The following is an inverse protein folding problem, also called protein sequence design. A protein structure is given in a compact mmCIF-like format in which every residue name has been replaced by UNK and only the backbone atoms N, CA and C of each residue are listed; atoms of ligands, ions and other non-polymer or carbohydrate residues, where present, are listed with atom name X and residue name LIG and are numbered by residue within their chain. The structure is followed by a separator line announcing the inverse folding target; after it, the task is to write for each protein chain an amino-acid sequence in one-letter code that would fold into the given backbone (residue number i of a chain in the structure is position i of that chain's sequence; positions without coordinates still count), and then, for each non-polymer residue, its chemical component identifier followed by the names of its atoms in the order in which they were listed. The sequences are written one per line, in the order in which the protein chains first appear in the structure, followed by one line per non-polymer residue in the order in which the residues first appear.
data_IF_084719291825
#
_entry.id   IF_084719291825
#
_cell.length_a   1.000
_cell.length_b   1.000
_cell.length_c   1.000
_cell.angle_alpha   90.00
_cell.angle_beta   90.00
_cell.angle_gamma   90.00
#
_symmetry.space_group_name_H-M   'P 1'
#
loop_
_entity.id
_entity.type
_entity.pdbx_description
1 polymer ?
#
# COMPACT_ATOMS: atom_id res chain seq x y z
N UNK A 1 -46.22 -27.16 -18.38
CA UNK A 1 -46.12 -27.12 -20.36
C UNK A 1 -45.12 -28.18 -20.27
N UNK A 2 -45.38 -28.43 -21.57
CA UNK A 2 -44.75 -29.83 -22.26
C UNK A 2 -43.50 -28.73 -22.84
N UNK A 3 -42.36 -28.97 -22.10
CA UNK A 3 -40.60 -28.78 -23.10
C UNK A 3 -40.29 -29.41 -24.28
N UNK A 4 -39.89 -28.89 -25.09
CA UNK A 4 -39.84 -29.07 -26.26
C UNK A 4 -38.62 -28.87 -26.52
N UNK A 5 -37.86 -29.66 -27.79
CA UNK A 5 -36.75 -29.32 -28.41
C UNK A 5 -36.41 -28.08 -29.20
N UNK A 6 -35.51 -27.24 -28.65
CA UNK A 6 -35.42 -25.93 -29.80
C UNK A 6 -35.97 -24.25 -28.70
N UNK A 7 -36.28 -25.09 -27.29
CA UNK A 7 -36.57 -23.99 -26.57
C UNK A 7 -35.38 -23.47 -25.93
N UNK A 8 -35.32 -22.17 -25.72
CA UNK A 8 -34.40 -21.57 -24.71
C UNK A 8 -35.07 -21.58 -23.03
N UNK A 9 -34.19 -22.00 -22.17
CA UNK A 9 -34.60 -21.94 -21.00
C UNK A 9 -33.35 -21.13 -20.04
N UNK A 10 -33.73 -20.59 -19.17
CA UNK A 10 -32.97 -19.72 -18.38
C UNK A 10 -32.28 -20.11 -17.21
N UNK A 11 -34.07 -20.73 -16.43
CA UNK A 11 -32.53 -21.26 -15.13
C UNK A 11 -32.20 -22.87 -15.03
N UNK A 12 -31.87 -23.50 -15.87
CA UNK A 12 -31.63 -24.78 -15.97
C UNK A 12 -29.68 -24.93 -15.71
N UNK A 13 -29.44 -23.90 -15.82
CA UNK A 13 -28.03 -23.87 -15.52
C UNK A 13 -28.21 -22.28 -14.98
N UNK A 14 -27.32 -22.09 -14.00
CA UNK A 14 -27.20 -21.31 -12.60
C UNK A 14 -26.58 -19.96 -13.41
N UNK A 15 -25.42 -20.49 -14.75
CA UNK A 15 -24.44 -19.45 -14.99
C UNK A 15 -24.73 -18.91 -16.72
N UNK A 16 -25.87 -19.19 -17.38
CA UNK A 16 -26.17 -19.33 -18.73
C UNK A 16 -27.40 -19.94 -18.73
N UNK A 17 -28.43 -19.50 -19.98
CA UNK A 17 -29.23 -19.78 -20.55
C UNK A 17 -28.93 -21.12 -21.71
N UNK A 18 -29.47 -21.80 -21.71
CA UNK A 18 -29.63 -23.29 -22.52
C UNK A 18 -30.43 -23.45 -23.55
N UNK A 19 -30.21 -23.92 -24.98
CA UNK A 19 -30.85 -24.45 -25.96
C UNK A 19 -31.17 -26.16 -25.45
N UNK A 20 -32.28 -26.19 -25.28
CA UNK A 20 -32.90 -27.66 -25.56
C UNK A 20 -32.58 -28.78 -26.74
N UNK A 21 -31.76 -29.66 -26.53
CA UNK A 21 -31.72 -30.14 -27.66
C UNK A 21 -32.40 -31.66 -27.97
N UNK A 22 -32.75 -32.07 -26.59
CA UNK A 22 -33.44 -33.44 -26.67
C UNK A 22 -34.27 -33.31 -24.97
N UNK A 23 -35.67 -33.76 -25.17
CA UNK A 23 -36.41 -33.50 -24.48
C UNK A 23 -36.68 -35.53 -23.60
N UNK A 24 -36.65 -36.43 -23.09
CA UNK A 24 -36.93 -37.95 -23.05
C UNK A 24 -37.57 -37.98 -21.47
N UNK A 25 -38.80 -38.29 -21.35
CA UNK A 25 -39.37 -38.59 -20.28
C UNK A 25 -38.85 -40.06 -19.94
N UNK A 26 -38.11 -40.39 -18.33
CA UNK A 26 -37.52 -41.54 -18.14
C UNK A 26 -38.11 -41.76 -16.41
N UNK A 27 -39.21 -42.92 -16.74
CA UNK A 27 -39.63 -42.95 -15.30
C UNK A 27 -40.08 -41.86 -14.09
N UNK A 28 -41.20 -41.21 -14.93
CA UNK A 28 -41.73 -39.76 -14.20
C UNK A 28 -41.15 -38.78 -14.00
N UNK A 29 -39.31 -38.87 -14.37
CA UNK A 29 -38.82 -37.61 -14.85
C UNK A 29 -38.38 -37.18 -16.03
N UNK A 30 -38.01 -36.10 -16.37
CA UNK A 30 -37.28 -35.70 -17.88
C UNK A 30 -36.26 -35.34 -17.57
N UNK A 31 -35.37 -36.25 -18.87
CA UNK A 31 -34.19 -36.11 -19.02
C UNK A 31 -33.95 -35.26 -20.11
N UNK A 32 -33.30 -33.80 -19.88
CA UNK A 32 -32.94 -32.45 -21.00
C UNK A 32 -31.55 -32.80 -21.45
N UNK A 33 -31.27 -33.00 -22.32
CA UNK A 33 -30.08 -32.85 -23.23
C UNK A 33 -29.99 -30.86 -23.72
N UNK A 34 -28.60 -30.55 -23.49
CA UNK A 34 -28.73 -29.35 -23.90
C UNK A 34 -27.67 -28.42 -24.24
N UNK A 35 -27.62 -27.34 -25.01
CA UNK A 35 -26.59 -26.83 -25.30
C UNK A 35 -26.36 -25.57 -24.42
N UNK A 36 -25.42 -24.98 -23.94
CA UNK A 36 -24.98 -23.54 -23.40
C UNK A 36 -24.64 -22.62 -24.31
N UNK A 37 -25.99 -21.24 -24.24
CA UNK A 37 -25.79 -20.52 -25.51
C UNK A 37 -24.67 -19.37 -25.57
N UNK A 38 -23.78 -19.38 -25.07
CA UNK A 38 -22.20 -18.50 -24.48
C UNK A 38 -21.35 -19.62 -24.69
N UNK A 39 -21.34 -20.83 -23.59
CA UNK A 39 -20.27 -21.99 -23.98
C UNK A 39 -20.07 -22.92 -24.58
N UNK A 40 -21.40 -22.72 -25.52
CA UNK A 40 -21.11 -24.31 -26.62
C UNK A 40 -21.59 -25.47 -26.15
N UNK A 41 -21.24 -25.56 -25.08
CA UNK A 41 -21.20 -27.01 -24.37
C UNK A 41 -22.31 -27.52 -24.32
N UNK A 42 -22.30 -29.25 -24.72
CA UNK A 42 -23.53 -30.08 -24.77
C UNK A 42 -23.06 -30.99 -23.43
N UNK A 43 -24.17 -30.35 -22.71
CA UNK A 43 -24.70 -31.52 -21.42
C UNK A 43 -26.17 -32.03 -21.35
N UNK A 44 -26.55 -32.75 -19.80
CA UNK A 44 -27.51 -33.38 -20.04
C UNK A 44 -27.94 -33.40 -18.42
N UNK A 45 -28.91 -32.97 -18.12
CA UNK A 45 -29.87 -33.60 -16.85
C UNK A 45 -30.90 -33.68 -16.42
N UNK A 46 -31.00 -34.77 -15.40
CA UNK A 46 -32.25 -35.04 -15.54
C UNK A 46 -33.36 -34.36 -14.04
N UNK A 47 -34.18 -33.56 -14.39
CA UNK A 47 -35.25 -32.90 -13.65
C UNK A 47 -36.72 -34.02 -13.21
N UNK A 48 -37.03 -33.51 -12.06
CA UNK A 48 -38.78 -33.85 -11.99
C UNK A 48 -39.99 -33.24 -12.68
N UNK A 49 -40.97 -33.23 -12.84
CA UNK A 49 -41.77 -32.84 -13.95
C UNK A 49 -42.58 -31.48 -13.59
N UNK A 50 -42.24 -30.86 -11.52
CA UNK A 50 -42.15 -30.10 -10.56
C UNK A 50 -41.11 -28.86 -10.68
N UNK A 51 -40.02 -29.50 -11.06
CA UNK A 51 -38.87 -28.75 -11.22
C UNK A 51 -38.92 -28.42 -12.81
N UNK A 52 -39.77 -29.35 -13.96
CA UNK A 52 -39.91 -28.41 -15.25
C UNK A 52 -40.94 -27.74 -15.30
N UNK A 53 -41.87 -27.30 -14.04
CA UNK A 53 -43.10 -26.13 -14.24
C UNK A 53 -42.08 -24.99 -14.12
N UNK A 54 -41.34 -25.15 -13.30
CA UNK A 54 -40.31 -23.91 -12.75
C UNK A 54 -39.68 -23.47 -13.37
N UNK A 55 -39.10 -24.04 -14.89
CA UNK A 55 -38.39 -23.34 -15.65
C UNK A 55 -38.24 -22.45 -16.84
N UNK A 56 -38.18 -20.97 -16.99
CA UNK A 56 -38.45 -20.06 -17.47
C UNK A 56 -37.91 -20.23 -19.22
N UNK A 57 -38.70 -20.60 -19.73
CA UNK A 57 -38.94 -20.57 -21.52
C UNK A 57 -38.61 -19.25 -22.10
N UNK A 58 -37.28 -18.95 -22.84
CA UNK A 58 -37.68 -17.24 -23.00
C UNK A 58 -37.88 -17.78 -24.88
N UNK A 59 -39.08 -17.30 -25.24
CA UNK A 59 -39.60 -17.21 -26.52
C UNK A 59 -38.91 -16.43 -27.44
N UNK A 60 -38.61 -16.40 -28.83
CA UNK A 60 -37.91 -15.43 -29.10
C UNK A 60 -38.40 -14.10 -29.34
N UNK A 61 -40.06 -14.36 -29.71
CA UNK A 61 -40.86 -12.96 -29.46
C UNK A 61 -41.23 -12.13 -28.14
N UNK A 62 -40.10 -12.73 -26.92
CA UNK A 62 -40.36 -12.14 -25.80
C UNK A 62 -39.10 -11.67 -24.74
N UNK A 63 -38.53 -10.76 -25.69
CA UNK A 63 -37.25 -9.71 -25.34
C UNK A 63 -37.92 -8.69 -24.22
N UNK A 64 -39.58 -8.87 -24.09
CA UNK A 64 -40.19 -7.62 -23.07
C UNK A 64 -41.68 -8.15 -23.09
N UNK A 65 -41.72 -9.44 -22.41
CA UNK A 65 -42.91 -10.12 -22.00
C UNK A 65 -43.38 -9.66 -20.72
N UNK A 66 -42.58 -9.05 -20.24
CA UNK A 66 -42.52 -8.75 -18.35
C UNK A 66 -43.21 -9.86 -17.88
N UNK A 67 -42.71 -10.99 -17.52
CA UNK A 67 -42.74 -12.31 -16.83
C UNK A 67 -41.77 -12.04 -15.92
N UNK A 68 -40.57 -11.76 -15.83
CA UNK A 68 -39.44 -11.59 -14.86
C UNK A 68 -40.11 -11.42 -13.61
N UNK A 69 -38.98 -11.68 -12.37
CA UNK A 69 -39.78 -11.42 -11.19
C UNK A 69 -39.10 -10.02 -11.01
N UNK A 70 -40.70 -9.32 -10.63
CA UNK A 70 -40.91 -8.02 -10.15
C UNK A 70 -39.15 -7.67 -9.15
N UNK A 71 -38.76 -8.62 -8.16
CA UNK A 71 -38.22 -8.33 -7.20
C UNK A 71 -36.79 -8.26 -7.32
N UNK A 72 -36.68 -9.27 -8.68
CA UNK A 72 -35.41 -9.55 -9.75
C UNK A 72 -35.16 -8.02 -10.01
N UNK A 73 -36.08 -7.43 -10.88
CA UNK A 73 -35.91 -6.67 -11.32
C UNK A 73 -35.74 -5.21 -10.91
N UNK A 74 -36.29 -4.63 -9.57
CA UNK A 74 -35.87 -3.91 -8.84
C UNK A 74 -34.50 -3.78 -8.32
N UNK A 75 -34.28 -4.89 -7.59
CA UNK A 75 -32.80 -4.98 -7.07
C UNK A 75 -31.52 -5.00 -8.10
N UNK A 76 -31.98 -5.47 -9.47
CA UNK A 76 -30.92 -5.27 -10.90
C UNK A 76 -31.39 -3.53 -10.86
N UNK A 77 -32.21 -2.95 -10.76
CA UNK A 77 -32.34 -1.35 -11.09
C UNK A 77 -31.51 -0.43 -10.01
N UNK A 78 -31.77 -0.87 -8.79
CA UNK A 78 -31.09 -0.11 -7.95
C UNK A 78 -29.50 -0.37 -7.60
N UNK A 79 -29.72 -1.90 -8.38
CA UNK A 79 -28.26 -2.02 -8.56
C UNK A 79 -27.28 -1.17 -9.45
N UNK A 80 -27.76 -0.54 -10.43
CA UNK A 80 -27.34 -0.02 -11.79
C UNK A 80 -27.28 1.47 -11.50
N UNK A 81 -28.51 2.00 -10.64
CA UNK A 81 -28.52 2.47 -9.90
C UNK A 81 -27.66 3.58 -8.96
N UNK A 82 -27.15 2.14 -8.25
CA UNK A 82 -25.59 3.22 -7.26
C UNK A 82 -24.15 2.51 -7.84
N UNK A 83 -24.49 1.62 -9.00
CA UNK A 83 -23.46 1.44 -10.02
C UNK A 83 -22.68 2.72 -10.64
N UNK A 84 -24.10 3.05 -11.24
CA UNK A 84 -24.31 4.62 -12.01
C UNK A 84 -24.13 6.30 -11.46
N UNK A 85 -24.55 5.96 -9.78
CA UNK A 85 -24.31 6.83 -9.23
C UNK A 85 -23.07 8.15 -9.57
N UNK A 86 -22.11 7.50 -9.12
CA UNK A 86 -20.80 8.45 -9.87
C UNK A 86 -20.96 9.55 -11.30
N UNK A 87 -22.11 9.20 -12.19
CA UNK A 87 -22.66 10.11 -13.45
C UNK A 87 -23.22 11.06 -13.17
N UNK A 88 -24.00 10.88 -11.94
CA UNK A 88 -24.89 11.77 -11.33
C UNK A 88 -24.22 12.99 -10.59
N UNK A 89 -23.14 12.85 -9.45
CA UNK A 89 -22.52 12.78 -8.69
C UNK A 89 -21.16 13.01 -8.80
N UNK A 90 -20.72 14.64 -9.27
CA UNK A 90 -18.60 14.60 -9.38
C UNK A 90 -18.63 14.14 -8.35
N UNK A 91 -19.19 14.14 -6.84
CA UNK A 91 -18.27 14.15 -5.96
C UNK A 91 -18.52 12.97 -5.35
N UNK A 92 -19.06 11.74 -5.30
CA UNK A 92 -19.63 11.00 -4.86
C UNK A 92 -18.52 10.28 -3.90
N UNK A 93 -17.53 10.13 -4.27
CA UNK A 93 -16.31 9.40 -2.71
C UNK A 93 -16.80 10.67 -1.75
N UNK A 94 -16.66 11.86 -1.82
CA UNK A 94 -16.78 12.19 -1.09
C UNK A 94 -17.96 12.33 -0.10
N UNK A 95 -19.28 12.10 -0.58
CA UNK A 95 -20.61 12.25 -0.44
C UNK A 95 -20.86 10.53 0.60
N UNK A 96 -19.66 9.59 -0.24
CA UNK A 96 -20.16 8.18 0.46
C UNK A 96 -18.64 7.51 1.23
N UNK A 97 -18.58 8.69 2.18
CA UNK A 97 -17.31 8.37 2.69
C UNK A 97 -17.56 8.66 4.39
N UNK A 98 -16.75 8.38 5.46
CA UNK A 98 -16.87 9.05 6.93
C UNK A 98 -16.05 10.37 6.97
N UNK A 99 -15.62 10.97 6.17
CA UNK A 99 -14.57 12.15 6.59
C UNK A 99 -15.54 13.54 5.63
N UNK A 100 -14.94 13.80 6.59
CA UNK A 100 -15.08 15.76 6.03
C UNK A 100 -13.85 16.32 5.72
N UNK A 101 -13.64 16.31 4.19
CA UNK A 101 -12.09 16.66 3.42
C UNK A 101 -12.14 17.82 3.19
N UNK A 102 -10.52 18.32 3.36
CA UNK A 102 -10.72 19.90 3.29
C UNK A 102 -10.56 19.90 1.91
N UNK A 103 -10.83 21.58 1.36
CA UNK A 103 -10.74 22.18 -0.08
C UNK A 103 -9.77 21.35 -0.65
N UNK A 104 -7.98 21.66 -0.30
CA UNK A 104 -6.98 20.97 -0.90
C UNK A 104 -6.92 19.42 -0.88
N UNK A 105 -7.57 18.76 -0.49
CA UNK A 105 -8.15 17.43 -0.30
C UNK A 105 -8.71 16.82 -1.65
N UNK A 106 -9.79 17.77 -1.87
CA UNK A 106 -10.61 17.84 -2.52
C UNK A 106 -9.93 17.92 -4.17
N UNK A 107 -9.14 19.08 -4.20
CA UNK A 107 -8.79 19.59 -5.49
C UNK A 107 -7.34 18.57 -5.29
N UNK A 108 -6.89 18.58 -4.56
CA UNK A 108 -5.88 17.15 -5.01
C UNK A 108 -6.76 15.74 -6.09
N UNK A 109 -7.44 15.52 -5.71
CA UNK A 109 -8.13 14.19 -6.37
C UNK A 109 -9.04 14.90 -7.60
N UNK A 110 -9.74 15.76 -7.59
CA UNK A 110 -11.13 15.94 -8.49
C UNK A 110 -10.35 17.06 -9.60
N UNK A 111 -9.22 17.71 -9.51
CA UNK A 111 -8.60 18.71 -10.49
C UNK A 111 -7.33 18.36 -11.21
N UNK A 112 -6.49 17.05 -9.72
CA UNK A 112 -5.01 16.80 -10.47
C UNK A 112 -5.00 15.43 -10.69
N UNK A 113 -5.70 14.56 -10.06
CA UNK A 113 -5.53 13.02 -10.07
C UNK A 113 -6.74 12.54 -11.00
N UNK A 114 -8.07 12.74 -10.58
CA UNK A 114 -8.88 12.00 -11.29
C UNK A 114 -9.11 11.96 -12.86
N UNK A 115 -8.66 13.37 -13.38
CA UNK A 115 -8.81 13.94 -15.11
C UNK A 115 -7.78 13.52 -15.71
N UNK A 116 -6.82 12.77 -14.91
CA UNK A 116 -5.53 11.76 -15.92
C UNK A 116 -5.76 10.27 -16.45
N UNK A 117 -5.74 10.20 -17.99
CA UNK A 117 -6.25 9.09 -18.07
C UNK A 117 -5.58 8.19 -17.66
N UNK A 118 -3.88 8.85 -17.13
CA UNK A 118 -2.97 7.50 -17.08
C UNK A 118 -2.25 7.89 -15.68
N UNK A 119 -2.73 7.59 -14.20
CA UNK A 119 -2.33 8.46 -12.90
C UNK A 119 -0.76 7.85 -13.09
N UNK A 120 0.15 8.74 -13.33
CA UNK A 120 1.67 8.78 -13.17
C UNK A 120 1.95 9.74 -12.03
N UNK A 121 1.80 9.99 -10.68
CA UNK A 121 2.26 11.43 -9.59
C UNK A 121 2.16 10.98 -8.26
N UNK A 122 3.03 12.12 -8.19
CA UNK A 122 4.07 12.35 -6.73
C UNK A 122 2.90 13.59 -5.98
N UNK A 123 2.32 12.55 -4.94
CA UNK A 123 1.34 13.67 -4.12
C UNK A 123 2.92 13.99 -2.78
N UNK A 124 3.20 15.34 -2.58
CA UNK A 124 4.05 15.86 -2.20
C UNK A 124 3.71 17.25 -0.96
N UNK A 125 2.76 17.25 -0.53
CA UNK A 125 1.94 18.09 0.24
C UNK A 125 2.62 17.44 1.49
N UNK A 126 2.76 18.83 2.53
CA UNK A 126 3.52 18.72 3.64
C UNK A 126 2.97 17.56 4.53
N UNK A 127 3.57 16.57 5.67
CA UNK A 127 2.93 15.96 6.90
C UNK A 127 1.72 16.59 7.56
N UNK A 128 0.42 15.59 7.03
CA UNK A 128 -0.78 15.60 8.12
C UNK A 128 -1.40 16.53 6.71
N UNK A 129 -1.23 17.30 5.73
CA UNK A 129 -2.12 17.41 4.88
C UNK A 129 -3.19 16.56 4.18
N UNK A 130 -3.54 15.40 4.63
CA UNK A 130 -4.26 14.62 4.55
C UNK A 130 -4.11 13.70 3.49
N UNK A 131 -2.68 13.35 2.77
CA UNK A 131 -2.23 12.56 1.64
C UNK A 131 -3.31 11.26 1.79
N UNK A 132 -3.15 10.68 3.00
CA UNK A 132 -4.19 8.73 3.05
C UNK A 132 -5.69 9.49 2.81
N UNK A 133 -5.84 10.52 3.27
CA UNK A 133 -7.10 10.94 2.80
C UNK A 133 -7.64 11.07 1.48
N UNK A 134 -6.67 11.91 0.38
CA UNK A 134 -6.85 12.37 -0.55
C UNK A 134 -6.73 10.70 -1.31
N UNK A 135 -5.47 9.68 -0.99
CA UNK A 135 -5.95 8.28 -1.58
C UNK A 135 -6.57 7.62 -1.24
N UNK A 136 -7.43 7.87 -0.36
CA UNK A 136 -8.56 6.87 -0.30
C UNK A 136 -9.75 7.42 -0.95
N UNK A 137 -10.11 8.69 -1.09
CA UNK A 137 -11.07 9.54 -1.82
C UNK A 137 -10.87 8.90 -3.48
N UNK A 138 -9.42 9.36 -3.99
CA UNK A 138 -9.28 8.82 -5.16
C UNK A 138 -9.81 7.27 -5.62
N UNK A 139 -9.11 6.31 -4.87
CA UNK A 139 -9.22 4.84 -4.69
C UNK A 139 -10.92 4.70 -5.16
N UNK A 140 -11.63 5.46 -3.75
CA UNK A 140 -13.01 5.11 -3.84
C UNK A 140 -13.81 5.80 -5.52
N UNK A 141 -13.30 6.74 -6.19
CA UNK A 141 -13.82 7.51 -7.15
C UNK A 141 -13.24 6.60 -8.09
N UNK A 142 -12.75 5.79 -8.25
CA UNK A 142 -11.37 4.91 -9.56
C UNK A 142 -12.39 3.52 -9.56
N UNK A 143 -12.70 3.07 -8.28
CA UNK A 143 -13.06 1.62 -7.98
C UNK A 143 -14.84 1.78 -8.57
N UNK A 144 -15.58 2.82 -7.65
CA UNK A 144 -16.87 3.03 -8.37
C UNK A 144 -17.10 3.48 -9.93
N UNK A 145 -16.22 3.81 -10.31
CA UNK A 145 -15.93 4.12 -11.68
C UNK A 145 -15.48 2.76 -12.80
N UNK A 146 -15.45 1.68 -12.07
CA UNK A 146 -14.64 0.41 -12.68
C UNK A 146 -13.12 0.69 -13.35
N UNK A 147 -13.09 2.05 -12.88
CA UNK A 147 -11.13 2.17 -13.55
C UNK A 147 -10.37 1.13 -12.66
N UNK A 148 -10.55 0.74 -11.56
CA UNK A 148 -9.42 0.18 -10.33
C UNK A 148 -9.97 -0.97 -10.05
N UNK A 149 -9.67 -2.21 -10.38
CA UNK A 149 -10.49 -3.11 -9.14
C UNK A 149 -8.39 -4.19 -8.00
N UNK A 150 -7.36 -4.02 -9.06
CA UNK A 150 -6.77 -4.36 -7.99
C UNK A 150 -5.79 -3.17 -8.31
N UNK A 151 -5.89 -3.20 -6.24
CA UNK A 151 -4.50 -1.90 -5.73
C UNK A 151 -3.61 -2.65 -4.99
N UNK A 152 -2.49 -2.04 -4.74
CA UNK A 152 -1.39 -2.68 -4.06
C UNK A 152 -1.38 -0.71 -2.99
N UNK A 153 -1.20 -1.41 -1.88
CA UNK A 153 -0.73 -0.23 -1.05
C UNK A 153 0.64 -0.58 -0.63
N UNK A 154 1.73 0.20 -0.87
CA UNK A 154 3.17 -0.01 0.03
C UNK A 154 3.27 0.94 0.91
N UNK A 155 3.73 0.61 2.10
CA UNK A 155 4.16 1.90 3.41
C UNK A 155 4.97 1.40 3.81
N UNK A 156 5.69 2.35 4.82
CA UNK A 156 6.33 1.65 5.80
C UNK A 156 6.14 0.60 7.09
N UNK A 157 6.41 -0.31 7.20
CA UNK A 157 5.95 -1.33 8.34
C UNK A 157 5.29 -1.02 9.68
N UNK A 158 5.60 -0.04 10.12
CA UNK A 158 4.82 0.69 11.31
C UNK A 158 3.49 1.00 10.86
N UNK A 159 3.27 1.51 9.90
CA UNK A 159 2.14 2.12 9.19
C UNK A 159 0.99 1.09 8.40
N UNK A 160 1.45 -0.17 8.15
CA UNK A 160 0.71 -1.00 7.43
C UNK A 160 -0.05 -1.06 7.95
N UNK A 161 -1.03 -1.28 9.26
CA UNK A 161 -1.75 -1.64 9.75
C UNK A 161 -2.89 -0.56 10.15
N UNK A 162 -2.28 1.18 10.51
CA UNK A 162 -3.21 2.49 10.18
C UNK A 162 -3.37 2.00 9.29
N UNK A 163 -3.08 1.86 8.24
CA UNK A 163 -3.96 1.91 6.69
C UNK A 163 -4.63 0.82 6.21
N UNK A 164 -4.81 0.07 7.12
CA UNK A 164 -5.33 -1.13 6.72
C UNK A 164 -6.91 -0.80 7.60
N UNK A 165 -6.35 -0.36 8.86
CA UNK A 165 -7.73 -0.37 9.38
C UNK A 165 -8.58 0.90 9.96
N UNK A 166 -7.77 1.66 10.12
CA UNK A 166 -7.75 3.40 10.45
C UNK A 166 -8.24 4.03 9.40
N UNK A 167 -7.35 4.44 8.12
CA UNK A 167 -7.55 5.17 7.00
C UNK A 167 -8.91 4.39 6.13
N UNK A 168 -7.95 3.29 5.10
CA UNK A 168 -8.98 2.42 4.12
C UNK A 168 -10.41 2.06 4.45
N UNK A 169 -10.01 1.51 6.06
CA UNK A 169 -11.36 0.22 6.62
C UNK A 169 -12.52 1.07 6.84
N UNK A 170 -11.95 2.06 8.18
CA UNK A 170 -12.75 2.50 9.01
C UNK A 170 -13.88 4.24 8.44
N UNK A 171 -12.60 4.89 7.56
CA UNK A 171 -12.81 6.50 6.58
C UNK A 171 -13.43 6.27 5.34
N UNK A 172 -13.40 4.74 5.11
CA UNK A 172 -13.68 4.58 3.58
C UNK A 172 -14.46 3.18 3.22
N UNK A 173 -14.51 2.50 4.17
CA UNK A 173 -15.20 1.57 4.35
C UNK A 173 -14.68 0.02 2.70
N UNK A 174 -13.42 0.21 2.92
CA UNK A 174 -12.67 -0.05 1.49
C UNK A 174 -11.99 -1.55 2.61
N UNK A 175 -12.23 -2.30 2.24
CA UNK A 175 -11.49 -3.58 3.00
C UNK A 175 -10.12 -3.78 2.23
N UNK A 176 -9.07 -3.85 2.72
CA UNK A 176 -8.04 -4.77 2.06
C UNK A 176 -7.38 -5.72 2.71
N UNK A 177 -6.40 -6.41 2.08
CA UNK A 177 -5.52 -7.77 2.94
C UNK A 177 -4.17 -6.94 3.52
N UNK A 178 -4.36 -7.25 4.58
CA UNK A 178 -2.81 -7.33 5.44
C UNK A 178 -1.69 -8.37 4.95
N UNK A 179 -0.72 -8.07 4.14
CA UNK A 179 -0.02 -9.72 3.61
C UNK A 179 1.27 -9.08 4.29
N UNK A 180 1.78 -9.74 5.12
CA UNK A 180 3.13 -9.68 5.74
C UNK A 180 3.66 -11.45 5.71
N UNK A 181 5.15 -11.76 6.31
CA UNK A 181 5.60 -12.76 6.32
C UNK A 181 4.82 -14.33 6.21
N UNK A 182 4.35 -14.05 7.19
CA UNK A 182 3.75 -15.23 8.28
C UNK A 182 2.13 -15.11 6.90
N UNK A 183 1.55 -14.36 6.34
CA UNK A 183 0.38 -14.74 5.54
C UNK A 183 1.19 -15.26 4.21
N UNK A 184 2.19 -14.45 3.99
CA UNK A 184 3.33 -14.96 3.07
C UNK A 184 3.46 -16.28 2.45
N UNK A 185 4.08 -16.88 3.60
CA UNK A 185 4.33 -18.17 3.86
C UNK A 185 3.10 -19.19 3.75
N UNK A 186 2.13 -19.00 4.60
CA UNK A 186 0.68 -19.39 4.37
C UNK A 186 0.06 -19.81 2.96
N UNK A 187 0.72 -18.65 2.30
CA UNK A 187 -0.33 -18.94 1.02
C UNK A 187 0.90 -17.62 0.14
N UNK A 188 1.73 -18.09 -0.71
CA UNK A 188 2.39 -17.53 -1.82
C UNK A 188 2.05 -16.96 -2.59
N UNK A 189 0.12 -17.29 -3.15
CA UNK A 189 -0.41 -16.98 -4.39
C UNK A 189 -1.18 -15.57 -3.43
N UNK A 190 -1.36 -15.24 -2.47
CA UNK A 190 -1.97 -14.27 -1.97
C UNK A 190 -1.92 -12.72 -2.99
N UNK A 191 -0.88 -12.55 -3.37
CA UNK A 191 -0.42 -11.12 -4.42
C UNK A 191 -1.81 -11.12 -5.72
N UNK A 192 -1.39 -12.90 -6.15
CA UNK A 192 -2.40 -12.84 -7.31
C UNK A 192 -3.81 -13.23 -7.20
N UNK A 193 -4.30 -13.59 -6.04
CA UNK A 193 -5.52 -13.75 -5.44
C UNK A 193 -6.59 -12.36 -5.31
N UNK A 194 -5.43 -11.96 -4.28
CA UNK A 194 -6.08 -10.97 -3.50
C UNK A 194 -6.17 -9.64 -4.01
N UNK A 195 -6.97 -8.90 -4.27
CA UNK A 195 -7.70 -7.83 -5.19
C UNK A 195 -6.95 -6.47 -4.48
N UNK A 196 -7.44 -6.41 -3.42
CA UNK A 196 -6.42 -4.97 -2.77
C UNK A 196 -5.78 -5.59 -1.54
N UNK A 197 -4.35 -4.96 -1.37
CA UNK A 197 -3.53 -5.21 -0.54
C UNK A 197 -2.84 -3.93 -0.07
N UNK A 198 -2.16 -4.35 1.08
CA UNK A 198 -1.59 -3.12 2.17
C UNK A 198 -0.58 -4.51 2.34
N UNK A 199 0.91 -3.82 2.24
CA UNK A 199 1.93 -4.70 2.19
C UNK A 199 3.33 -3.82 2.46
N UNK A 200 4.27 -3.56 3.33
CA UNK A 200 5.74 -3.26 3.68
C UNK A 200 6.16 -2.79 2.27
N UNK A 201 7.56 -2.06 2.32
CA UNK A 201 8.18 -1.51 1.06
C UNK A 201 9.26 -2.88 1.77
N UNK A 202 9.39 -2.48 3.18
CA UNK A 202 10.57 -3.83 3.13
C UNK A 202 10.57 -5.04 3.13
N UNK A 203 9.16 -5.72 3.39
CA UNK A 203 8.94 -6.87 3.29
C UNK A 203 8.78 -7.36 1.65
N UNK A 204 8.00 -6.37 0.85
CA UNK A 204 8.22 -6.28 -0.61
C UNK A 204 9.25 -6.49 -1.04
N UNK A 205 10.56 -5.79 -0.63
CA UNK A 205 11.78 -5.46 -1.39
C UNK A 205 12.63 -6.70 -1.41
N UNK A 206 11.98 -8.08 -0.75
CA UNK A 206 12.42 -9.51 -0.52
C UNK A 206 12.30 -9.97 -1.83
N UNK A 207 13.36 -10.61 -2.80
CA UNK A 207 13.07 -10.96 -3.90
C UNK A 207 12.08 -11.70 -3.94
N UNK A 208 11.80 -13.18 -2.97
CA UNK A 208 10.96 -14.38 -3.20
C UNK A 208 9.38 -13.84 -3.66
N UNK A 209 9.47 -12.46 -2.67
CA UNK A 209 8.25 -12.21 -2.60
C UNK A 209 7.86 -11.07 -3.67
N UNK A 210 9.06 -9.90 -4.23
CA UNK A 210 9.07 -9.08 -5.57
C UNK A 210 8.65 -9.96 -6.78
N UNK A 211 8.89 -11.06 -6.37
CA UNK A 211 9.07 -12.00 -7.99
C UNK A 211 7.51 -11.95 -8.46
N UNK A 212 6.73 -12.85 -7.01
CA UNK A 212 5.27 -12.96 -6.88
C UNK A 212 4.53 -11.60 -7.05
N UNK A 213 5.30 -10.23 -6.24
CA UNK A 213 3.86 -9.50 -6.25
C UNK A 213 4.25 -8.57 -7.26
N UNK A 214 5.46 -8.30 -8.23
CA UNK A 214 5.17 -7.74 -9.45
C UNK A 214 4.58 -7.82 -10.58
N UNK A 215 4.50 -9.49 -11.00
CA UNK A 215 3.86 -10.04 -11.71
C UNK A 215 2.44 -10.53 -11.30
N UNK A 216 1.63 -10.07 -10.14
CA UNK A 216 0.27 -9.78 -10.03
C UNK A 216 -0.44 -9.26 -10.71
N UNK A 217 0.24 -8.12 -11.62
CA UNK A 217 -0.62 -7.17 -12.82
C UNK A 217 -1.48 -6.65 -11.98
N UNK A 218 -1.19 -4.92 -10.88
CA UNK A 218 -1.52 -3.98 -10.17
C UNK A 218 -2.65 -2.89 -11.40
N UNK A 219 -3.42 -2.51 -11.17
CA UNK A 219 -3.91 -1.07 -12.13
C UNK A 219 -3.43 0.00 -11.12
N UNK A 220 -3.56 -0.07 -10.02
CA UNK A 220 -2.77 0.69 -9.39
C UNK A 220 -2.02 0.09 -7.91
N UNK A 221 -1.37 1.12 -7.94
CA UNK A 221 0.54 1.04 -6.59
C UNK A 221 0.57 2.16 -6.45
N UNK A 222 0.09 2.18 -4.59
CA UNK A 222 0.07 3.59 -4.13
C UNK A 222 1.55 3.10 -3.55
N UNK A 223 2.55 3.91 -3.41
CA UNK A 223 3.97 4.21 -2.00
C UNK A 223 3.90 5.04 -0.87
N UNK A 224 3.86 4.78 -0.28
CA UNK A 224 3.90 6.13 0.78
C UNK A 224 5.04 5.98 1.58
N UNK A 225 5.48 7.11 1.98
CA UNK A 225 6.73 7.90 2.46
C UNK A 225 7.90 7.68 1.31
N UNK A 226 7.75 7.66 0.17
CA UNK A 226 7.76 7.50 -1.36
C UNK A 226 9.81 8.26 -1.32
N UNK A 227 9.66 8.97 -0.27
CA UNK A 227 11.30 9.45 0.26
C UNK A 227 12.46 8.71 0.84
N UNK A 228 11.39 7.23 0.93
CA UNK A 228 12.98 6.34 1.48
C UNK A 228 13.39 5.69 0.43
N UNK A 229 12.62 5.77 -1.07
CA UNK A 229 13.27 4.98 -1.65
C UNK A 229 14.32 5.92 -2.92
N UNK A 230 15.40 4.97 -1.99
CA UNK A 230 16.79 6.07 -2.23
C UNK A 230 17.56 5.36 -3.58
N UNK A 231 17.84 6.23 -4.43
CA UNK A 231 18.69 6.07 -5.25
C UNK A 231 19.30 7.65 -5.86
N UNK A 232 20.74 7.32 -6.00
CA UNK A 232 21.64 8.31 -6.12
C UNK A 232 22.50 8.22 -7.03
N UNK A 233 23.05 9.26 -7.85
CA UNK A 233 24.50 9.09 -8.98
C UNK A 233 25.82 9.30 -8.17
N UNK A 234 26.95 8.63 -8.44
CA UNK A 234 28.06 8.74 -7.77
C UNK A 234 28.85 8.28 -8.75
N UNK A 235 29.59 9.71 -9.53
CA UNK A 235 30.43 9.75 -10.52
C UNK A 235 29.83 9.58 -11.90
N UNK A 236 30.23 7.83 -12.03
CA UNK A 236 29.22 7.30 -13.47
C UNK A 236 28.72 6.17 -12.89
N UNK A 237 28.02 5.86 -11.80
CA UNK A 237 27.34 4.74 -11.68
C UNK A 237 26.30 5.31 -10.59
N UNK A 238 24.90 4.72 -10.74
CA UNK A 238 24.04 5.02 -10.19
C UNK A 238 23.61 3.68 -8.98
N UNK A 239 23.53 4.13 -8.13
CA UNK A 239 23.33 3.20 -6.58
C UNK A 239 21.67 3.31 -6.61
N UNK A 240 21.56 1.89 -6.15
CA UNK A 240 20.02 1.97 -6.26
C UNK A 240 19.92 1.38 -4.94
N UNK A 241 18.91 1.50 -3.52
CA UNK A 241 18.27 0.61 -2.64
C UNK A 241 17.68 0.01 -2.96
N UNK A 242 17.35 -1.86 -2.24
CA UNK A 242 16.31 -2.52 -2.35
C UNK A 242 15.27 -2.11 -2.80
N UNK A 243 14.74 -1.25 -2.12
CA UNK A 243 13.50 -0.25 -2.02
C UNK A 243 13.33 0.48 -3.41
N UNK A 244 14.34 1.08 -3.65
CA UNK A 244 13.99 1.60 -5.19
C UNK A 244 13.71 0.64 -6.00
N UNK A 245 14.64 -0.72 -6.15
CA UNK A 245 14.42 -1.35 -7.19
C UNK A 245 13.27 -1.93 -7.14
N UNK A 246 12.62 -2.44 -5.97
CA UNK A 246 11.39 -3.16 -5.94
C UNK A 246 10.29 -1.91 -6.53
N UNK A 247 10.42 -0.73 -6.07
CA UNK A 247 9.50 0.43 -6.56
C UNK A 247 9.77 0.42 -8.13
N UNK A 248 10.93 0.37 -8.75
CA UNK A 248 10.77 0.09 -10.23
C UNK A 248 10.27 -0.95 -10.60
N UNK A 249 10.87 -2.02 -10.42
CA UNK A 249 10.08 -3.31 -11.08
C UNK A 249 8.13 -2.80 -10.98
N UNK A 250 8.01 -2.69 -9.64
CA UNK A 250 6.14 -2.38 -9.70
C UNK A 250 5.71 -1.22 -10.68
N UNK A 251 6.42 0.13 -10.93
CA UNK A 251 6.12 1.07 -11.36
C UNK A 251 6.35 0.26 -13.18
N UNK A 252 6.88 -0.25 -13.59
CA UNK A 252 6.91 -0.93 -14.97
C UNK A 252 5.97 -1.89 -15.30
N UNK A 253 5.21 -2.45 -14.25
CA UNK A 253 4.51 -3.71 -14.53
C UNK A 253 2.84 -2.88 -13.85
N UNK A 254 2.32 -1.80 -13.48
CA UNK A 254 1.21 -1.40 -13.16
C UNK A 254 0.80 -0.07 -13.77
N UNK A 255 -0.33 -0.20 -14.08
CA UNK A 255 -1.06 0.83 -15.06
C UNK A 255 -1.06 2.36 -14.79
N UNK A 256 -1.23 2.48 -13.33
CA UNK A 256 -1.17 3.69 -12.70
C UNK A 256 -0.34 3.61 -11.05
N UNK A 257 0.47 4.81 -10.61
CA UNK A 257 1.31 4.82 -9.70
C UNK A 257 1.03 5.87 -9.08
N UNK A 258 0.83 5.96 -8.07
CA UNK A 258 0.71 6.80 -6.98
C UNK A 258 1.84 7.38 -5.68
N UNK A 259 2.80 8.27 -5.71
CA UNK A 259 3.26 8.21 -4.62
C UNK A 259 3.58 9.56 -3.62
N UNK A 260 3.39 8.87 -2.77
CA UNK A 260 3.32 10.12 -1.33
C UNK A 260 4.66 10.30 -0.88
N UNK A 261 4.89 11.40 -0.35
CA UNK A 261 5.73 11.88 0.33
C UNK A 261 5.58 13.46 1.19
N UNK A 262 5.80 13.45 2.14
CA UNK A 262 5.96 15.20 2.69
C UNK A 262 7.44 16.11 2.48
N UNK A 263 8.47 15.12 2.06
CA UNK A 263 9.68 15.50 1.79
C UNK A 263 10.69 15.09 0.76
N UNK A 264 9.51 15.44 -0.09
CA UNK A 264 10.81 15.37 -1.61
C UNK A 264 11.61 15.41 -2.12
N UNK A 265 12.42 16.69 -1.15
CA UNK A 265 13.82 16.55 -1.01
C UNK A 265 14.43 16.28 0.14
N UNK A 266 15.60 15.85 0.56
CA UNK A 266 16.32 15.71 1.67
C UNK A 266 17.36 16.48 1.31
N UNK A 267 17.02 17.47 0.31
CA UNK A 267 18.60 18.42 0.19
C UNK A 267 19.59 17.66 -0.47
N UNK A 268 18.76 16.82 -1.69
CA UNK A 268 19.61 16.71 -2.65
C UNK A 268 18.77 15.97 -4.07
N UNK A 269 18.74 17.24 -5.29
CA UNK A 269 18.49 17.50 -6.33
C UNK A 269 18.03 15.92 -7.27
N UNK A 270 19.00 15.33 -7.09
CA UNK A 270 19.64 13.73 -7.71
C UNK A 270 18.35 12.67 -7.55
N UNK A 271 18.44 12.38 -5.86
CA UNK A 271 17.42 11.88 -5.46
C UNK A 271 15.95 12.01 -5.81
N UNK A 272 15.76 13.20 -5.70
CA UNK A 272 14.07 13.71 -6.38
C UNK A 272 14.19 13.57 -8.10
N UNK A 273 15.24 13.57 -8.45
CA UNK A 273 15.11 13.04 -10.08
C UNK A 273 14.47 11.61 -10.44
N UNK A 274 15.10 10.91 -9.28
CA UNK A 274 14.74 9.66 -9.31
C UNK A 274 13.64 8.72 -9.34
N UNK A 275 13.42 9.72 -7.92
CA UNK A 275 11.86 9.82 -7.60
C UNK A 275 10.60 9.78 -8.90
N UNK A 276 10.98 11.27 -9.53
CA UNK A 276 10.64 11.44 -10.82
C UNK A 276 10.49 10.67 -11.94
N UNK A 277 11.65 9.67 -12.25
CA UNK A 277 11.79 8.95 -13.03
C UNK A 277 10.79 7.06 -13.01
N UNK A 278 10.90 7.10 -11.48
CA UNK A 278 9.79 6.10 -11.30
C UNK A 278 8.30 6.49 -11.85
N UNK A 279 8.09 7.86 -12.07
CA UNK A 279 6.49 8.24 -12.59
C UNK A 279 6.62 8.06 -14.54
N UNK A 280 7.96 8.72 -15.03
CA UNK A 280 8.33 8.97 -16.76
C UNK A 280 9.53 8.72 -16.86
N UNK A 281 10.25 7.68 -16.94
CA UNK A 281 11.47 7.85 -17.15
C UNK A 281 12.50 8.85 -18.15
N UNK A 282 11.53 8.90 -19.31
CA UNK A 282 12.02 9.29 -20.82
C UNK A 282 11.94 10.98 -20.35
N UNK A 283 10.83 11.31 -19.92
CA UNK A 283 10.75 12.89 -19.26
C UNK A 283 11.44 13.25 -18.44
N UNK A 284 12.09 12.63 -17.50
CA UNK A 284 12.74 13.09 -16.14
C UNK A 284 14.35 12.86 -16.92
N UNK A 285 15.25 12.48 -17.94
CA UNK A 285 16.04 11.89 -18.41
C UNK A 285 17.17 12.50 -17.72
N UNK A 286 17.34 13.60 -18.08
CA UNK A 286 18.59 14.74 -17.78
C UNK A 286 18.44 15.82 -16.45
N UNK A 287 18.88 16.34 -15.68
CA UNK A 287 18.97 17.44 -14.63
C UNK A 287 18.48 18.43 -15.41
N UNK A 288 18.80 18.84 -16.28
CA UNK A 288 18.16 20.19 -16.93
C UNK A 288 16.70 20.00 -17.46
N UNK A 289 16.06 18.34 -18.43
CA UNK A 289 14.71 18.46 -18.78
C UNK A 289 13.91 18.46 -17.17
N UNK A 290 14.69 17.65 -15.92
CA UNK A 290 13.77 17.33 -15.12
C UNK A 290 13.38 19.19 -14.35
N UNK A 291 14.42 19.22 -14.48
CA UNK A 291 14.78 21.24 -13.59
C UNK A 291 13.49 21.97 -14.53
N UNK A 292 13.39 21.93 -15.85
CA UNK A 292 13.12 22.95 -17.28
C UNK A 292 11.53 22.17 -17.25
N UNK A 293 11.10 21.06 -16.93
CA UNK A 293 9.91 20.72 -16.90
C UNK A 293 9.65 20.65 -15.37
N UNK A 294 10.02 20.13 -14.16
CA UNK A 294 9.42 20.93 -13.00
C UNK A 294 9.01 22.93 -12.75
N UNK A 295 9.80 23.74 -13.89
CA UNK A 295 9.38 25.03 -13.83
C UNK A 295 8.47 25.22 -14.52
N UNK A 296 7.99 24.44 -15.91
CA UNK A 296 7.09 24.91 -16.83
C UNK A 296 5.70 24.18 -16.51
N UNK A 297 5.59 22.88 -15.48
CA UNK A 297 4.74 22.66 -14.91
C UNK A 297 3.99 23.35 -13.85
N UNK A 298 4.74 24.28 -13.13
CA UNK A 298 4.83 25.13 -12.28
C UNK A 298 4.46 26.40 -12.37
N UNK A 299 4.57 26.78 -13.80
CA UNK A 299 4.15 28.21 -14.49
C UNK A 299 2.60 27.81 -15.46
N UNK A 300 2.33 26.68 -15.19
CA UNK A 300 1.29 26.55 -16.49
C UNK A 300 -0.55 25.84 -15.46
N UNK A 301 -0.06 26.08 -14.14
CA UNK A 301 -0.86 26.00 -13.12
C UNK A 301 -1.69 24.43 -13.39
N UNK A 302 -1.37 23.35 -14.56
CA UNK A 302 -1.71 22.07 -14.24
C UNK A 302 -0.74 21.19 -14.54
N UNK A 303 -0.20 21.12 -12.83
CA UNK A 303 1.20 19.90 -12.77
C UNK A 303 0.46 18.73 -13.10
N UNK A 304 1.00 18.15 -14.13
CA UNK A 304 0.23 16.82 -14.73
C UNK A 304 1.64 15.67 -13.34
N UNK A 305 2.79 15.69 -13.10
CA UNK A 305 3.37 14.99 -12.43
C UNK A 305 3.31 14.87 -10.91
N UNK A 306 3.62 15.68 -10.65
CA UNK A 306 3.06 16.71 -9.03
C UNK A 306 2.61 17.51 -8.36
N UNK A 307 1.98 16.96 -6.97
CA UNK A 307 1.63 18.33 -6.39
C UNK A 307 2.71 18.62 -5.38
N UNK A 308 2.71 19.58 -4.35
CA UNK A 308 3.21 19.86 -3.30
C UNK A 308 2.63 21.69 -2.81
N UNK A 309 2.37 21.51 -1.75
CA UNK A 309 1.78 22.83 -0.99
C UNK A 309 1.99 22.63 0.41
N UNK A 310 2.26 23.62 0.76
CA UNK A 310 2.66 23.89 2.19
C UNK A 310 1.58 23.93 3.23
N UNK A 311 1.68 23.81 4.65
CA UNK A 311 0.59 24.12 5.04
C UNK A 311 0.22 25.49 5.36
N UNK A 312 0.98 26.63 5.32
CA UNK A 312 0.66 27.79 5.03
C UNK A 312 -0.27 28.61 4.24
N UNK A 313 0.08 27.61 2.89
CA UNK A 313 -1.04 27.86 1.60
C UNK A 313 -2.42 27.17 1.80
N UNK A 314 -2.40 27.00 2.72
CA UNK A 314 -3.74 25.66 3.31
C UNK A 314 -4.54 26.21 3.89
N UNK A 315 -5.76 26.40 2.96
CA UNK A 315 -7.46 27.55 3.69
C UNK A 315 -8.61 26.34 4.04
N UNK A 316 -9.66 26.27 4.49
CA UNK A 316 -10.58 26.01 4.82
C UNK A 316 -11.51 26.33 3.53
N UNK A 317 -12.44 25.70 3.83
CA UNK A 317 -14.01 26.26 3.11
C UNK A 317 -14.52 27.66 2.84
N UNK A 318 -14.52 28.49 4.17
CA UNK A 318 -14.62 30.02 3.97
C UNK A 318 -13.03 30.77 3.91
N UNK A 319 -12.01 30.09 3.23
CA UNK A 319 -10.82 30.61 2.62
C UNK A 319 -9.83 31.23 3.97
N UNK A 320 -10.29 30.51 5.49
CA UNK A 320 -9.49 30.88 6.29
C UNK A 320 -7.82 30.06 6.17
N UNK A 321 -6.58 30.72 6.79
CA UNK A 321 -5.78 29.75 7.17
C UNK A 321 -5.92 28.67 8.03
N UNK A 322 -5.89 27.52 7.65
CA UNK A 322 -6.06 26.07 8.38
C UNK A 322 -5.13 25.88 9.70
N UNK A 323 -4.03 26.36 9.12
CA UNK A 323 -2.94 26.06 10.19
C UNK A 323 -2.31 27.70 10.61
N UNK A 324 -1.81 28.03 11.58
CA UNK A 324 -1.23 28.78 12.23
C UNK A 324 0.21 28.91 11.86
N UNK A 325 0.95 30.09 11.66
CA UNK A 325 2.28 30.55 11.45
C UNK A 325 3.34 29.60 12.24
N UNK A 326 4.09 28.61 11.44
CA UNK A 326 4.97 28.12 12.29
C UNK A 326 6.60 29.21 12.19
N UNK A 327 6.80 29.26 13.92
CA UNK A 327 8.25 30.30 14.26
C UNK A 327 8.47 29.12 14.82
N UNK A 328 9.88 29.04 14.30
CA UNK A 328 11.38 28.55 14.85
C UNK A 328 11.97 29.08 15.59
N UNK A 329 12.49 28.85 17.09
CA UNK A 329 13.25 29.65 17.58
C UNK A 329 14.32 28.47 18.37
N UNK A 330 16.15 28.47 18.08
CA UNK A 330 16.56 27.99 19.04
C UNK A 330 16.82 28.28 20.18
N UNK A 331 16.55 27.84 21.32
CA UNK A 331 17.08 28.19 22.77
C UNK A 331 18.25 27.28 22.89
N UNK A 332 19.08 28.09 23.44
CA UNK A 332 20.38 27.27 23.77
C UNK A 332 20.32 27.79 25.01
N UNK A 333 20.64 26.20 26.15
CA UNK A 333 20.43 25.79 27.38
C UNK A 333 21.97 25.13 27.45
N UNK A 334 22.62 25.28 28.90
CA UNK A 334 23.68 24.45 29.13
C UNK A 334 23.42 23.72 30.11
N UNK A 335 23.63 22.60 29.78
CA UNK A 335 23.47 20.74 31.09
C UNK A 335 24.41 21.46 32.32
N UNK A 336 23.58 20.79 33.01
CA UNK A 336 24.35 21.22 34.36
C UNK A 336 25.32 20.08 34.74
N UNK A 337 26.14 20.32 35.23
CA UNK A 337 27.20 19.69 36.14
C UNK A 337 27.22 18.06 35.85
N UNK A 338 26.21 17.49 36.25
CA UNK A 338 26.15 16.23 36.49
C UNK A 338 25.13 15.50 34.79
N UNK A 339 24.41 16.14 34.62
CA UNK A 339 24.09 16.37 33.11
C UNK A 339 25.17 16.15 31.74
N UNK A 340 26.33 16.83 32.32
CA UNK A 340 27.13 17.37 31.12
C UNK A 340 28.64 16.36 31.44
N UNK A 341 27.93 15.73 32.78
CA UNK A 341 29.18 14.31 33.22
C UNK A 341 29.10 13.22 32.65
N UNK A 342 27.63 12.72 32.70
CA UNK A 342 26.52 11.97 31.90
C UNK A 342 27.00 12.25 30.21
N UNK A 343 26.47 13.12 29.81
CA UNK A 343 26.84 13.18 28.55
C UNK A 343 28.34 12.75 27.88
N UNK A 344 29.21 13.04 28.69
CA UNK A 344 30.70 13.09 28.10
C UNK A 344 31.15 11.77 28.63
N UNK A 345 30.08 10.90 29.42
CA UNK A 345 30.45 9.38 29.79
C UNK A 345 29.89 8.76 28.52
N UNK A 346 28.50 8.87 28.05
CA UNK A 346 28.00 7.94 27.25
C UNK A 346 28.68 8.36 26.40
N UNK A 347 29.04 9.59 25.59
CA UNK A 347 29.68 10.05 24.39
C UNK A 347 31.23 9.13 24.42
N UNK A 348 31.60 9.08 24.78
CA UNK A 348 33.12 8.42 25.35
C UNK A 348 32.80 6.57 24.84
N UNK A 349 31.82 6.22 25.78
CA UNK A 349 31.22 4.74 25.50
C UNK A 349 31.14 4.52 23.84
N UNK A 350 30.48 5.94 23.63
CA UNK A 350 29.58 5.57 21.74
C UNK A 350 31.13 5.77 21.13
N UNK A 351 31.71 6.42 21.10
CA UNK A 351 33.29 6.62 20.59
C UNK A 351 33.86 5.14 20.39
N UNK A 352 34.46 4.84 21.65
CA UNK A 352 34.85 4.18 21.94
C UNK A 352 34.48 2.34 21.04
N UNK A 353 32.86 2.49 21.16
CA UNK A 353 32.33 0.92 20.95
C UNK A 353 32.53 1.33 19.30
N UNK A 354 31.99 2.26 18.57
CA UNK A 354 32.44 2.73 17.64
C UNK A 354 33.42 2.72 15.98
N UNK A 355 34.56 3.09 17.12
CA UNK A 355 35.61 2.47 16.95
C UNK A 355 36.49 0.91 16.71
N UNK A 356 36.05 -0.03 17.68
CA UNK A 356 35.64 -1.53 17.47
C UNK A 356 34.70 -1.58 16.79
N UNK A 357 33.92 -1.32 16.21
CA UNK A 357 32.70 -2.03 15.20
C UNK A 357 33.25 -1.36 14.00
N UNK A 358 34.01 -0.35 13.99
CA UNK A 358 34.54 -0.11 12.33
C UNK A 358 35.65 -0.58 12.09
N UNK A 359 36.78 -1.09 12.94
CA UNK A 359 37.86 -2.09 13.05
C UNK A 359 37.21 -3.60 12.54
N UNK A 360 36.03 -4.20 13.19
CA UNK A 360 35.01 -5.45 12.74
C UNK A 360 34.50 -5.47 11.32
N UNK A 361 34.12 -4.06 10.78
CA UNK A 361 33.05 -3.82 9.81
C UNK A 361 31.78 -4.35 9.78
N UNK A 362 31.43 -4.21 11.20
CA UNK A 362 30.07 -4.23 11.47
C UNK A 362 29.34 -3.43 11.83
N UNK A 363 28.21 -3.26 10.06
CA UNK A 363 27.18 -2.63 10.32
C UNK A 363 26.04 -2.07 11.45
N UNK A 364 25.88 -3.19 11.66
CA UNK A 364 24.63 -3.21 12.76
C UNK A 364 25.39 -2.08 13.96
N UNK A 365 26.48 -2.45 14.68
CA UNK A 365 26.76 -1.88 15.52
C UNK A 365 27.24 -0.71 15.49
N UNK A 366 27.23 -0.30 14.74
CA UNK A 366 27.58 1.20 14.12
C UNK A 366 26.18 1.81 13.96
N UNK A 367 24.91 1.47 13.43
CA UNK A 367 23.64 1.67 13.49
C UNK A 367 22.97 2.07 15.34
N UNK A 368 23.87 1.25 15.65
CA UNK A 368 23.02 1.10 17.13
C UNK A 368 23.41 2.15 17.95
N UNK A 369 24.76 2.45 17.80
CA UNK A 369 25.33 3.30 18.43
C UNK A 369 24.65 4.34 18.38
N UNK A 370 24.20 4.98 16.61
CA UNK A 370 23.62 6.13 16.37
C UNK A 370 22.79 5.71 16.55
N UNK A 371 21.84 5.02 17.28
CA UNK A 371 20.14 5.41 17.88
C UNK A 371 20.30 5.74 19.66
N UNK A 372 21.62 5.14 20.27
CA UNK A 372 21.80 5.67 21.53
C UNK A 372 22.42 7.19 21.47
N UNK A 373 23.56 7.63 20.37
CA UNK A 373 23.65 8.86 20.66
C UNK A 373 22.22 9.66 20.27
N UNK A 374 21.33 9.42 19.14
CA UNK A 374 20.24 10.50 18.81
C UNK A 374 19.15 9.91 20.44
N UNK A 375 18.76 8.86 21.26
CA UNK A 375 18.42 8.99 22.61
C UNK A 375 19.28 10.02 23.50
N UNK A 376 19.90 9.61 23.46
CA UNK A 376 21.04 10.81 24.37
C UNK A 376 20.93 11.81 24.19
N UNK A 377 20.55 12.82 23.06
CA UNK A 377 20.29 13.73 22.62
C UNK A 377 18.95 14.14 23.34
N UNK A 378 18.00 13.16 22.90
CA UNK A 378 16.52 14.08 22.93
C UNK A 378 16.36 13.45 24.32
N UNK A 379 16.64 13.25 25.33
CA UNK A 379 16.12 12.81 26.66
C UNK A 379 17.34 11.84 27.66
N UNK A 380 17.67 12.39 28.71
CA UNK A 380 18.00 11.49 29.72
C UNK A 380 17.73 10.68 30.15
N UNK A 381 15.78 10.87 30.23
CA UNK A 381 15.17 9.77 30.44
C UNK A 381 15.27 8.47 29.92
N UNK A 382 15.33 8.64 28.08
CA UNK A 382 15.17 7.93 26.94
C UNK A 382 16.86 6.63 26.76
N UNK A 383 17.70 8.04 27.00
CA UNK A 383 19.17 7.15 27.16
C UNK A 383 19.38 6.00 28.75
N UNK A 384 18.81 6.48 29.36
CA UNK A 384 18.68 5.63 30.76
C UNK A 384 18.29 4.50 30.56
N UNK A 385 17.03 4.48 30.08
CA UNK A 385 15.96 3.09 29.69
C UNK A 385 16.95 2.47 28.37
N UNK A 386 17.65 2.79 27.54
CA UNK A 386 18.01 2.17 26.31
C UNK A 386 19.39 1.15 27.41
N UNK A 387 20.13 2.14 28.13
CA UNK A 387 21.41 1.59 28.63
C UNK A 387 20.98 0.81 29.83
N UNK A 388 19.52 0.61 30.47
CA UNK A 388 19.26 -0.10 31.87
C UNK A 388 18.92 -1.30 30.73
N UNK A 389 18.12 -1.42 29.50
CA UNK A 389 18.06 -2.88 28.76
C UNK A 389 18.87 -3.16 28.18
N UNK A 390 19.84 -2.57 27.93
CA UNK A 390 21.23 -3.31 27.24
C UNK A 390 22.04 -3.90 28.03
N UNK A 391 21.65 -3.49 29.81
CA UNK A 391 22.76 -3.88 30.71
C UNK A 391 21.59 -5.29 31.03
N UNK A 392 20.93 -4.89 30.93
CA UNK A 392 19.52 -6.55 31.39
C UNK A 392 19.98 -7.34 30.26
N UNK A 393 20.02 -6.82 29.25
CA UNK A 393 20.65 -8.43 27.29
C UNK A 393 21.76 -8.77 28.06
N UNK A 394 22.97 -7.90 28.36
CA UNK A 394 24.25 -8.18 28.28
C UNK A 394 24.30 -9.19 29.65
N UNK A 395 23.40 -8.69 31.41
CA UNK A 395 23.81 -9.41 32.01
C UNK A 395 23.19 -11.16 31.73
N UNK A 396 21.96 -11.10 31.16
CA UNK A 396 21.46 -12.34 30.48
C UNK A 396 21.92 -13.19 29.44
N UNK A 397 22.76 -12.64 28.65
CA UNK A 397 23.59 -13.28 27.83
C UNK A 397 24.82 -13.94 28.81
N UNK A 398 25.24 -13.56 29.53
CA UNK A 398 26.43 -13.54 30.85
C UNK A 398 26.24 -14.90 31.70
N UNK A 399 24.82 -14.76 31.83
CA UNK A 399 23.95 -15.66 32.61
C UNK A 399 23.87 -17.33 31.65
N UNK A 400 23.51 -17.20 30.49
CA UNK A 400 23.16 -17.86 29.62
C UNK A 400 24.18 -18.88 29.13
N UNK A 401 25.51 -18.03 28.78
CA UNK A 401 26.86 -18.24 28.50
C UNK A 401 27.21 -19.62 29.75
N UNK A 402 27.28 -18.81 31.04
CA UNK A 402 27.81 -19.61 31.88
C UNK A 402 26.99 -21.02 32.24
N UNK A 403 25.72 -20.78 31.97
CA UNK A 403 25.12 -21.75 31.82
C UNK A 403 25.08 -22.93 31.24
N UNK A 404 25.72 -22.71 30.23
CA UNK A 404 25.36 -23.61 28.58
C UNK A 404 26.63 -23.17 27.82
N UNK A 405 27.66 -23.15 27.52
CA UNK A 405 28.27 -22.77 26.67
C UNK A 405 28.79 -23.23 24.94
N UNK A 406 28.18 -24.46 25.11
CA UNK A 406 28.16 -25.21 23.58
C UNK A 406 26.91 -24.76 23.01
N UNK A 407 25.65 -24.84 24.19
CA UNK A 407 24.14 -24.73 23.45
C UNK A 407 23.73 -22.76 23.05
N UNK A 408 24.75 -21.74 23.36
CA UNK A 408 24.70 -21.09 23.24
C UNK A 408 25.78 -20.78 21.42
N UNK A 409 26.59 -21.12 21.47
CA UNK A 409 27.39 -21.48 19.63
C UNK A 409 26.74 -21.40 19.05
N UNK A 410 25.58 -22.82 19.25
CA UNK A 410 24.27 -23.37 18.11
C UNK A 410 23.26 -22.30 17.75
N UNK A 411 22.73 -21.27 19.13
CA UNK A 411 21.56 -20.43 18.62
C UNK A 411 21.83 -19.14 17.62
N UNK A 412 23.16 -18.79 17.97
CA UNK A 412 23.79 -17.65 17.93
C UNK A 412 24.19 -17.23 16.37
N UNK A 413 23.69 -18.18 14.98
CA UNK A 413 23.62 -17.72 14.02
C UNK A 413 22.62 -16.97 13.56
N UNK A 414 22.96 -15.69 13.24
CA UNK A 414 22.03 -14.66 12.55
C UNK A 414 22.24 -14.86 11.81
N UNK A 415 20.57 -15.36 11.45
CA UNK A 415 20.08 -15.43 9.98
C UNK A 415 18.73 -14.28 10.09
N UNK A 416 18.71 -13.01 9.45
CA UNK A 416 17.79 -12.97 8.80
C UNK A 416 17.37 -11.27 9.44
N UNK A 417 18.42 -10.47 9.89
CA UNK A 417 17.91 -8.71 10.18
C UNK A 417 19.17 -8.06 9.36
N UNK A 418 17.63 -7.69 8.06
CA UNK A 418 18.21 -6.89 7.05
C UNK A 418 17.93 -5.42 7.39
N UNK A 419 18.75 -4.95 8.43
CA UNK A 419 18.52 -3.30 8.93
C UNK A 419 19.56 -2.43 8.11
N UNK A 420 19.49 -1.80 7.07
CA UNK A 420 20.48 -1.29 6.02
C UNK A 420 20.64 0.32 6.79
N UNK A 421 19.25 0.83 7.28
CA UNK A 421 19.22 1.95 7.71
C UNK A 421 19.10 2.40 8.93
N UNK A 422 18.89 3.58 9.58
CA UNK A 422 18.56 3.78 10.80
C UNK A 422 17.02 4.39 10.61
N UNK A 423 16.53 4.88 9.64
CA UNK A 423 15.25 4.74 9.55
C UNK A 423 14.46 3.32 10.09
N UNK A 424 15.10 2.27 9.05
CA UNK A 424 14.81 0.81 9.21
C UNK A 424 15.02 -0.02 10.85
N UNK A 425 15.98 0.96 11.69
CA UNK A 425 15.71 0.22 13.05
C UNK A 425 14.65 1.02 13.80
N UNK A 426 14.06 2.15 13.30
CA UNK A 426 13.29 3.05 13.88
C UNK A 426 12.06 2.84 13.86
N UNK A 427 11.47 1.80 12.64
CA UNK A 427 10.49 1.29 12.23
C UNK A 427 10.14 0.00 12.83
N UNK A 428 11.48 -0.96 13.75
CA UNK A 428 11.44 -2.06 13.91
C UNK A 428 10.32 -2.03 15.15
N UNK A 429 9.11 -2.86 15.30
CA UNK A 429 8.71 -2.96 16.77
C UNK A 429 9.67 -3.67 18.16
N UNK A 430 8.90 -3.24 19.03
CA UNK A 430 10.28 -3.56 20.74
C UNK A 430 10.48 -4.47 20.86
N UNK A 431 9.72 -5.61 20.12
CA UNK A 431 10.40 -6.54 19.81
C UNK A 431 11.70 -7.42 19.05
N UNK A 432 11.63 -6.53 17.99
CA UNK A 432 12.18 -6.71 16.97
C UNK A 432 13.52 -5.76 17.53
N UNK A 433 13.47 -4.82 17.58
CA UNK A 433 14.46 -3.73 18.59
C UNK A 433 15.16 -4.27 19.67
N UNK A 434 14.41 -5.08 20.55
CA UNK A 434 14.87 -5.67 21.63
C UNK A 434 15.94 -7.11 21.16
N UNK A 435 15.63 -7.94 20.47
CA UNK A 435 16.33 -9.12 20.02
C UNK A 435 17.74 -8.39 18.79
N UNK A 436 17.18 -6.95 18.32
CA UNK A 436 18.56 -6.66 17.79
C UNK A 436 19.64 -5.80 18.66
N UNK A 437 19.25 -5.09 19.51
CA UNK A 437 19.90 -4.97 20.88
C UNK A 437 20.48 -5.97 21.69
N UNK A 438 20.12 -7.20 21.53
CA UNK A 438 20.89 -8.46 21.97
C UNK A 438 22.12 -8.76 21.38
N UNK A 439 21.91 -9.01 19.68
CA UNK A 439 22.99 -9.30 18.61
C UNK A 439 23.53 -8.01 19.07
N UNK A 440 23.51 -6.84 19.45
CA UNK A 440 24.49 -5.98 19.49
C UNK A 440 25.29 -6.13 20.72
N UNK A 441 25.12 -6.52 22.00
CA UNK A 441 25.50 -6.75 23.10
C UNK A 441 26.71 -8.31 23.07
N UNK A 442 26.53 -8.85 22.04
CA UNK A 442 27.76 -10.00 21.90
C UNK A 442 29.02 -8.61 20.80
#
# INVERSE_FOLDING_TARGET
MLLQPGQIVADLLPTEPVVLTKVQPIAGRLALSYTGIHTQRASSKVITEAEAEHLHIITEDGAFDFSGDPTRFTLFAEAERIHSAHLFDPLFAVNCSLVDPLPHQVEAVYKFLLPLPKIRFLLADDTGAGKTIMTGLLLKELMNRGLVERVLIVTPGGLTKQWQEDELGAKFNLPFTLVNRSIFSADPTIFSTAQRVVTSIDFLSREDVLNVAANAHWDLVVIDEAHKLSAYEYATKTYKSRRYEAAQRLAEHCEHLLLLTATPHRGRTDTFKKLLQLLDEDIFATDELAATRVRELENDGLNKFFIRRLKEDMKDWQGQPLYKNRFTQTIAYELTPPEKRLYDAVTRYLTQRREEASESRNVHVSLALTVMQRRLVSSIYAIRNTLRQRLNALQAVVDEVARNPALWQQRHRLEGYDVDSLDDYDELGDGDRAALEIILAQ
#
